data_IF_836664776485
#
_entry.id   IF_836664776485
#
_cell.length_a   1.000
_cell.length_b   1.000
_cell.length_c   1.000
_cell.angle_alpha   90.00
_cell.angle_beta   90.00
_cell.angle_gamma   90.00
#
_symmetry.space_group_name_H-M   'P 1'
#
loop_
_entity.id
_entity.type
_entity.pdbx_description
1 polymer ?
#
# COMPACT_ATOMS: atom_id res chain seq x y z
N UNK A 1 -11.18 3.35 22.06
CA UNK A 1 -12.55 3.53 21.03
C UNK A 1 -10.83 3.31 19.72
N UNK A 2 -11.22 1.76 19.06
CA UNK A 2 -10.47 1.43 18.21
C UNK A 2 -10.19 1.74 16.43
N UNK A 3 -9.22 2.72 16.05
CA UNK A 3 -9.38 3.23 14.96
C UNK A 3 -8.87 2.80 13.95
N UNK A 4 -8.73 2.95 12.83
CA UNK A 4 -8.89 1.43 11.34
C UNK A 4 -8.99 2.57 10.43
N UNK A 5 -7.75 2.50 9.33
CA UNK A 5 -7.58 2.84 8.35
C UNK A 5 -7.97 1.96 6.79
N UNK A 6 -8.73 2.44 6.01
CA UNK A 6 -9.25 1.50 5.08
C UNK A 6 -8.00 1.84 4.01
N UNK A 7 -7.71 1.25 3.36
CA UNK A 7 -7.20 1.36 1.58
C UNK A 7 -7.47 0.36 0.65
N UNK A 8 -7.82 1.09 -0.59
CA UNK A 8 -7.90 -0.12 -1.81
C UNK A 8 -7.03 0.14 -3.01
N UNK A 9 -6.63 -0.26 -3.96
CA UNK A 9 -7.09 -0.18 -5.05
C UNK A 9 -5.33 1.16 -5.21
N UNK A 10 -4.95 0.67 -4.61
CA UNK A 10 -3.62 1.52 -5.05
C UNK A 10 -2.83 1.97 -6.12
N UNK A 11 -2.59 0.44 -6.81
CA UNK A 11 -2.61 0.02 -7.55
C UNK A 11 -0.68 0.64 -8.18
N UNK A 12 0.35 0.19 -7.17
CA UNK A 12 1.54 1.08 -7.18
C UNK A 12 2.26 0.40 -8.51
N UNK A 13 3.17 1.14 -8.91
CA UNK A 13 3.67 0.96 -10.63
C UNK A 13 5.19 0.21 -9.96
N UNK A 14 5.80 -0.24 -10.81
CA UNK A 14 7.17 -0.61 -10.94
C UNK A 14 8.29 0.64 -10.48
N UNK A 15 7.60 1.93 -11.44
CA UNK A 15 8.67 2.72 -11.60
C UNK A 15 8.88 4.35 -10.71
N UNK A 16 8.17 3.54 -9.56
CA UNK A 16 7.77 5.00 -8.93
C UNK A 16 7.72 6.06 -9.32
N UNK A 17 6.52 6.67 -9.55
CA UNK A 17 6.57 8.23 -10.89
C UNK A 17 6.33 8.87 -9.96
N UNK A 18 5.39 9.88 -10.42
CA UNK A 18 5.12 11.28 -9.42
C UNK A 18 3.75 10.62 -9.16
N UNK A 19 2.81 9.60 -9.88
CA UNK A 19 1.79 9.31 -9.30
C UNK A 19 1.74 8.16 -7.95
N UNK A 20 2.52 7.68 -8.20
CA UNK A 20 3.16 6.69 -7.21
C UNK A 20 3.19 7.36 -5.68
N UNK A 21 4.37 8.71 -6.05
CA UNK A 21 5.12 9.34 -4.99
C UNK A 21 4.10 10.30 -4.34
N UNK A 22 2.56 10.46 -4.73
CA UNK A 22 1.73 11.12 -4.75
C UNK A 22 1.00 10.11 -3.43
N UNK A 23 0.46 8.60 -3.66
CA UNK A 23 -0.09 8.18 -2.98
C UNK A 23 1.12 8.24 -1.96
N UNK A 24 2.51 7.46 -1.97
CA UNK A 24 2.68 7.47 -0.81
C UNK A 24 3.03 8.68 0.11
N UNK A 25 2.42 9.78 -0.24
CA UNK A 25 2.57 11.17 0.77
C UNK A 25 1.45 11.07 1.31
N UNK A 26 0.64 10.59 0.78
CA UNK A 26 -1.26 10.65 0.91
C UNK A 26 -1.38 9.49 2.32
N UNK A 27 -0.53 8.54 2.07
CA UNK A 27 -0.41 7.09 2.78
C UNK A 27 0.54 7.72 4.21
N UNK A 28 1.50 8.48 4.15
CA UNK A 28 2.20 9.17 4.61
C UNK A 28 1.28 10.05 5.87
N UNK A 29 0.71 11.11 5.20
CA UNK A 29 0.07 12.16 6.44
C UNK A 29 -1.17 11.86 6.51
N UNK A 30 -1.89 10.22 5.92
CA UNK A 30 -3.20 9.83 6.50
C UNK A 30 -2.89 9.06 7.83
N UNK A 31 -1.43 8.55 7.85
CA UNK A 31 -0.91 7.30 8.93
C UNK A 31 -0.38 8.17 10.22
N UNK A 32 0.24 9.47 9.75
CA UNK A 32 0.85 10.40 11.06
C UNK A 32 0.12 11.04 11.86
N UNK A 33 -0.95 11.49 10.90
CA UNK A 33 -2.47 12.33 11.20
C UNK A 33 -3.35 11.42 12.28
N UNK A 34 -3.58 10.56 11.49
CA UNK A 34 -4.71 9.92 12.47
C UNK A 34 -4.28 8.54 13.33
N UNK A 35 -3.03 8.47 13.24
CA UNK A 35 -2.18 7.26 13.84
C UNK A 35 -2.97 6.21 14.46
N UNK A 36 -3.54 5.07 13.16
CA UNK A 36 -4.67 4.00 13.09
C UNK A 36 -4.14 3.20 14.10
N UNK A 37 -4.83 2.49 14.88
CA UNK A 37 -4.05 1.14 15.72
C UNK A 37 -3.87 0.17 14.55
N UNK A 38 -4.96 0.04 13.62
CA UNK A 38 -4.56 -0.83 12.28
C UNK A 38 -4.86 -0.16 10.79
N UNK A 39 -3.80 -0.77 10.07
CA UNK A 39 -4.11 -0.38 8.70
C UNK A 39 -4.79 -1.49 7.86
N UNK A 40 -5.29 -1.38 7.24
CA UNK A 40 -6.43 -2.70 6.20
C UNK A 40 -6.18 -2.14 4.54
N UNK A 41 -5.28 -3.21 4.00
CA UNK A 41 -5.49 -3.03 2.44
C UNK A 41 -6.28 -4.25 1.88
N UNK A 42 -7.52 -3.56 0.73
CA UNK A 42 -8.77 -4.66 0.59
C UNK A 42 -8.71 -4.90 -0.40
N UNK A 43 -7.13 -4.68 -1.19
CA UNK A 43 -7.13 -5.54 -2.99
C UNK A 43 -5.92 -4.53 -3.67
N UNK A 44 -5.80 -4.95 -4.63
CA UNK A 44 -4.93 -4.20 -5.78
C UNK A 44 -3.81 -2.92 -5.24
N UNK A 45 -3.32 -3.84 -4.33
CA UNK A 45 -2.06 -2.67 -4.09
C UNK A 45 -0.84 -2.63 -5.07
N UNK A 46 -0.79 -3.23 -5.97
CA UNK A 46 0.00 -3.22 -6.96
C UNK A 46 -0.35 -3.06 -8.05
N UNK A 47 0.40 -3.35 -9.53
CA UNK A 47 0.25 -3.33 -10.78
C UNK A 47 0.67 -4.09 -11.07
N UNK A 48 0.15 -5.77 -11.44
CA UNK A 48 1.44 -6.56 -12.09
C UNK A 48 1.23 -6.70 -13.24
N UNK A 49 0.64 -6.61 -13.78
CA UNK A 49 0.43 -6.56 -15.28
C UNK A 49 1.57 -6.29 -16.21
N UNK A 50 2.41 -7.19 -16.67
CA UNK A 50 3.38 -6.92 -18.17
C UNK A 50 4.81 -6.51 -16.93
N UNK A 51 4.79 -6.53 -15.54
CA UNK A 51 5.76 -6.70 -14.95
C UNK A 51 6.64 -7.57 -14.61
N UNK A 52 7.60 -7.64 -15.21
CA UNK A 52 8.30 -8.63 -14.50
C UNK A 52 8.87 -8.56 -13.02
N UNK A 53 9.04 -9.72 -12.49
CA UNK A 53 9.33 -9.46 -10.74
C UNK A 53 8.44 -8.31 -10.00
N UNK A 54 6.70 -8.37 -10.24
CA UNK A 54 5.84 -7.95 -9.54
C UNK A 54 5.53 -7.96 -8.24
N UNK A 55 6.60 -8.50 -7.38
CA UNK A 55 6.33 -9.16 -6.30
C UNK A 55 7.63 -8.16 -5.79
N UNK A 56 8.52 -7.46 -6.18
CA UNK A 56 9.27 -6.62 -5.81
C UNK A 56 8.67 -5.32 -5.04
N UNK A 57 7.34 -5.18 -6.20
CA UNK A 57 6.77 -3.56 -6.19
C UNK A 57 6.05 -4.02 -4.65
N UNK A 58 5.48 -5.11 -4.52
CA UNK A 58 4.77 -5.23 -3.06
C UNK A 58 5.41 -5.02 -2.15
N UNK A 59 6.83 -5.83 -2.29
CA UNK A 59 7.68 -6.06 -1.16
C UNK A 59 8.38 -4.34 -0.78
N UNK A 60 8.41 -3.80 -1.44
CA UNK A 60 8.44 -2.46 -1.33
C UNK A 60 7.39 -1.61 -0.74
N UNK A 61 6.12 -1.85 -0.94
CA UNK A 61 5.12 -1.22 -0.21
C UNK A 61 4.92 -1.33 1.21
N UNK A 62 5.13 -2.83 1.34
CA UNK A 62 5.29 -3.56 2.67
C UNK A 62 6.52 -3.09 3.61
N UNK A 63 7.35 -2.60 2.71
CA UNK A 63 8.53 -1.99 3.67
C UNK A 63 8.64 -0.75 4.13
N UNK A 64 8.07 -0.06 3.18
CA UNK A 64 7.43 1.19 3.14
C UNK A 64 6.05 1.42 4.34
N UNK A 65 5.33 0.25 4.88
CA UNK A 65 3.99 0.68 5.34
C UNK A 65 5.16 0.01 6.97
N UNK A 66 5.77 -0.84 6.89
CA UNK A 66 6.59 -1.22 7.97
C UNK A 66 7.20 -0.29 8.80
N UNK A 67 7.40 0.69 8.40
CA UNK A 67 8.12 2.01 9.09
C UNK A 67 6.49 2.83 10.05
N UNK A 68 5.87 2.78 10.07
CA UNK A 68 4.37 3.40 10.50
C UNK A 68 4.59 2.05 12.03
N UNK A 69 4.58 2.77 13.12
CA UNK A 69 3.45 1.89 14.64
C UNK A 69 2.32 1.57 14.34
N UNK A 70 2.14 0.92 13.21
CA UNK A 70 0.37 0.53 13.24
C UNK A 70 0.18 -1.10 12.64
N UNK A 71 -0.04 -1.84 12.86
CA UNK A 71 -0.64 -2.91 12.48
C UNK A 71 -0.90 -3.17 11.02
N UNK A 72 -0.61 -3.82 10.12
CA UNK A 72 -1.03 -3.93 8.70
C UNK A 72 -1.74 -5.40 8.22
N UNK A 73 -3.09 -4.89 7.91
CA UNK A 73 -3.40 -6.35 7.30
C UNK A 73 -4.09 -6.02 5.80
N UNK A 74 -3.73 -7.14 4.91
CA UNK A 74 -3.92 -6.94 3.66
C UNK A 74 -4.80 -8.50 3.31
N UNK A 75 -5.48 -7.83 1.89
CA UNK A 75 -5.99 -8.99 1.35
C UNK A 75 -5.72 -8.71 -0.52
N UNK A 76 -5.49 -9.77 -0.98
CA UNK A 76 -5.27 -9.60 -2.56
C UNK A 76 -5.88 -9.46 -3.47
N UNK A 77 -6.12 -8.34 -4.42
CA UNK A 77 -6.74 -8.38 -5.18
C UNK A 77 -6.90 -8.69 -6.78
N UNK A 78 -6.87 -8.57 -7.82
CA UNK A 78 -6.65 -9.90 -9.19
C UNK A 78 -5.32 -8.54 -9.82
N UNK A 79 -5.32 -7.90 -9.19
CA UNK A 79 -3.87 -6.86 -10.33
C UNK A 79 -2.49 -6.80 -9.28
N UNK A 80 -2.62 -7.89 -8.24
CA UNK A 80 -1.83 -8.14 -7.31
C UNK A 80 -0.68 -9.62 -7.41
N UNK A 81 -1.28 -10.13 -9.19
CA UNK A 81 -0.77 -11.10 -9.02
C UNK A 81 -0.76 -11.98 -10.98
N UNK A 82 -1.20 -11.33 -11.53
CA UNK A 82 -1.10 -11.09 -13.02
C UNK A 82 0.10 -11.07 -13.33
#
# INVERSE_FOLDING_TARGET
>A
MTTILQLSDLHIGPHNDEKDQKTYDLIHHMMTHYQPDITVLTGDQIWSEGVIDSGRVYKKLMEYLNRYDTQIATTFGNHDTE
#
